data_IF_150429783874
#
_entry.id   IF_150429783874
#
_cell.length_a   1.000
_cell.length_b   1.000
_cell.length_c   1.000
_cell.angle_alpha   90.00
_cell.angle_beta   90.00
_cell.angle_gamma   90.00
#
_symmetry.space_group_name_H-M   'P 1'
#
loop_
_entity.id
_entity.type
_entity.pdbx_description
1 polymer ?
#
# COMPACT_ATOMS: atom_id res chain seq x y z
N UNK A 1 -20.07 8.92 30.60
CA UNK A 1 -20.59 8.61 29.56
C UNK A 1 -20.00 8.57 28.55
N UNK A 2 -19.19 7.65 27.80
CA UNK A 2 -18.50 7.80 26.72
C UNK A 2 -19.72 8.45 25.59
N UNK A 3 -18.88 9.47 24.94
CA UNK A 3 -19.63 9.81 23.81
C UNK A 3 -19.98 9.11 22.41
N UNK A 4 -18.88 8.55 22.34
CA UNK A 4 -18.72 7.44 21.01
C UNK A 4 -19.73 6.33 20.98
N UNK A 5 -20.32 5.76 21.99
CA UNK A 5 -20.83 4.88 21.82
C UNK A 5 -22.68 5.20 21.01
N UNK A 6 -22.79 6.37 21.52
CA UNK A 6 -24.10 6.91 20.76
C UNK A 6 -23.76 7.00 19.28
N UNK A 7 -22.39 6.93 18.61
CA UNK A 7 -22.80 6.96 17.34
C UNK A 7 -22.93 5.56 16.64
N UNK A 8 -22.14 4.32 16.85
CA UNK A 8 -22.21 3.57 16.54
C UNK A 8 -23.33 2.32 15.96
N UNK A 9 -23.96 2.54 17.02
CA UNK A 9 -25.96 2.03 16.60
C UNK A 9 -26.96 2.54 16.13
N UNK A 10 -26.25 3.87 15.91
CA UNK A 10 -28.04 4.48 15.39
C UNK A 10 -28.44 4.00 14.03
N UNK A 11 -29.77 3.65 13.24
CA UNK A 11 -30.00 2.90 12.09
C UNK A 11 -29.55 4.81 11.34
N UNK A 12 -28.79 4.44 9.85
CA UNK A 12 -28.72 4.90 8.80
C UNK A 12 -30.38 5.30 8.20
N UNK A 13 -30.19 6.49 7.87
CA UNK A 13 -31.67 7.06 7.07
C UNK A 13 -30.70 5.84 5.69
N UNK A 14 -32.55 5.88 5.23
CA UNK A 14 -32.13 4.64 3.78
C UNK A 14 -31.31 5.37 2.77
N UNK A 15 -31.43 6.46 2.73
CA UNK A 15 -30.87 7.30 1.38
C UNK A 15 -29.28 7.75 2.03
N UNK A 16 -28.18 7.38 3.64
CA UNK A 16 -27.29 7.71 3.73
C UNK A 16 -26.30 8.13 2.93
N UNK A 17 -25.34 9.04 2.81
CA UNK A 17 -24.61 8.87 1.99
C UNK A 17 -23.12 9.11 2.95
N UNK A 18 -23.08 8.32 3.73
CA UNK A 18 -21.50 8.52 4.69
C UNK A 18 -21.02 7.52 3.84
N UNK A 19 -19.27 7.62 4.10
CA UNK A 19 -18.31 7.11 3.38
C UNK A 19 -18.81 5.15 3.72
N UNK A 20 -19.72 4.98 5.20
CA UNK A 20 -19.86 3.67 5.40
C UNK A 20 -21.13 3.06 4.88
N UNK A 21 -21.93 4.01 4.57
CA UNK A 21 -23.48 3.32 3.65
C UNK A 21 -23.05 3.28 2.02
N UNK A 22 -22.47 4.06 1.83
CA UNK A 22 -21.76 4.47 0.23
C UNK A 22 -21.10 3.32 -0.32
N UNK A 23 -19.85 2.93 0.24
CA UNK A 23 -19.04 1.43 0.39
C UNK A 23 -19.50 0.38 0.72
N UNK A 24 -20.82 0.34 1.12
CA UNK A 24 -21.89 -1.10 1.55
C UNK A 24 -22.75 -1.03 -0.03
N UNK A 25 -23.00 0.05 -0.29
CA UNK A 25 -23.86 0.05 -1.60
C UNK A 25 -23.43 0.17 -2.77
N UNK A 26 -21.97 0.75 -2.94
CA UNK A 26 -21.06 0.45 -4.26
C UNK A 26 -20.36 -0.86 -4.03
N UNK A 27 -20.81 -2.01 -4.75
CA UNK A 27 -19.88 -3.14 -4.86
C UNK A 27 -18.51 -2.41 -5.55
N UNK A 28 -17.54 -3.35 -4.39
CA UNK A 28 -16.03 -3.51 -4.64
C UNK A 28 -15.81 -3.80 -6.38
N UNK A 29 -15.56 -2.56 -7.46
CA UNK A 29 -15.35 -3.33 -8.47
C UNK A 29 -13.73 -3.41 -8.06
N UNK A 30 -13.20 -4.66 -9.25
CA UNK A 30 -11.56 -4.69 -8.57
C UNK A 30 -11.31 -4.03 -9.94
N UNK A 31 -11.27 -3.01 -10.35
CA UNK A 31 -10.65 -2.71 -11.82
C UNK A 31 -9.04 -2.87 -12.19
N UNK A 32 -8.99 -3.35 -10.70
CA UNK A 32 -7.33 -3.74 -11.03
C UNK A 32 -7.14 -5.24 -10.66
N UNK A 33 -7.60 -6.04 -12.04
CA UNK A 33 -7.20 -7.14 -12.00
C UNK A 33 -5.85 -7.03 -12.35
N UNK A 34 -5.26 -7.90 -11.88
CA UNK A 34 -3.57 -8.08 -11.72
C UNK A 34 -3.47 -8.82 -13.22
N UNK A 35 -3.18 -8.28 -14.11
CA UNK A 35 -2.68 -8.91 -15.63
C UNK A 35 -1.64 -10.22 -15.02
N UNK A 36 -2.06 -11.64 -15.38
CA UNK A 36 -0.98 -12.54 -15.22
C UNK A 36 0.18 -12.29 -15.41
N UNK A 37 1.66 -12.46 -15.12
CA UNK A 37 2.76 -12.32 -15.79
C UNK A 37 2.70 -13.58 -16.55
N UNK A 38 3.24 -13.25 -18.24
CA UNK A 38 3.11 -14.44 -18.70
C UNK A 38 4.64 -15.50 -18.77
N UNK A 39 5.55 -15.06 -18.12
CA UNK A 39 6.82 -15.44 -18.40
C UNK A 39 6.73 -16.19 -16.39
N UNK A 40 5.57 -16.03 -15.18
CA UNK A 40 5.39 -16.38 -14.07
C UNK A 40 5.11 -17.73 -13.69
N UNK A 41 5.37 -18.58 -13.25
CA UNK A 41 4.46 -19.81 -13.02
C UNK A 41 4.27 -19.82 -11.13
N UNK A 42 2.80 -20.39 -11.27
CA UNK A 42 2.64 -20.96 -9.74
C UNK A 42 3.52 -22.17 -9.34
N UNK A 43 2.92 -22.45 -8.04
CA UNK A 43 3.63 -23.65 -7.76
C UNK A 43 2.42 -24.41 -7.95
N UNK A 44 2.80 -25.49 -8.56
CA UNK A 44 1.47 -26.82 -8.99
C UNK A 44 1.96 -28.14 -8.50
N UNK A 45 0.75 -29.06 -8.34
CA UNK A 45 0.98 -30.53 -8.07
C UNK A 45 -0.30 -31.01 -9.15
N UNK A 46 0.38 -31.58 -9.76
CA UNK A 46 -0.19 -32.66 -11.17
C UNK A 46 0.02 -34.23 -10.63
N UNK A 47 -1.34 -34.94 -11.21
CA UNK A 47 -0.87 -36.40 -11.43
C UNK A 47 -0.65 -36.89 -12.77
N UNK A 48 0.45 -37.52 -12.64
CA UNK A 48 1.22 -37.75 -13.94
C UNK A 48 0.98 -39.01 -13.96
N UNK A 49 0.37 -40.37 -14.94
CA UNK A 49 0.23 -41.52 -14.77
C UNK A 49 0.09 -42.56 -13.60
N UNK A 50 -0.64 -41.85 -12.67
CA UNK A 50 -0.91 -42.00 -10.93
C UNK A 50 0.09 -41.77 -10.42
N UNK A 51 1.42 -41.12 -10.85
CA UNK A 51 2.21 -40.17 -9.72
C UNK A 51 2.21 -38.92 -10.13
N UNK A 52 2.05 -38.78 -8.19
CA UNK A 52 2.09 -36.99 -7.69
C UNK A 52 3.32 -36.25 -8.22
N UNK A 53 3.21 -35.17 -8.97
CA UNK A 53 4.24 -34.31 -9.54
C UNK A 53 3.97 -33.06 -8.58
N UNK A 54 4.93 -32.49 -8.13
CA UNK A 54 4.77 -31.45 -8.04
C UNK A 54 5.91 -30.22 -8.74
N UNK A 55 5.44 -29.40 -8.87
CA UNK A 55 5.89 -28.41 -9.93
C UNK A 55 6.59 -26.96 -9.17
N UNK A 56 7.60 -26.58 -8.92
CA UNK A 56 8.21 -25.34 -7.98
C UNK A 56 7.29 -24.00 -8.65
N UNK A 57 7.02 -23.03 -8.06
CA UNK A 57 7.00 -21.60 -8.86
C UNK A 57 7.85 -21.24 -9.40
N UNK A 58 7.99 -20.27 -10.28
CA UNK A 58 9.12 -19.26 -11.03
C UNK A 58 8.68 -18.03 -11.20
N UNK A 59 9.18 -17.57 -10.51
CA UNK A 59 9.19 -15.59 -10.60
C UNK A 59 10.15 -15.12 -11.70
N UNK A 60 9.88 -14.48 -12.22
CA UNK A 60 10.72 -13.88 -13.55
C UNK A 60 11.59 -12.90 -12.89
N UNK A 61 12.68 -12.45 -14.26
CA UNK A 61 13.24 -11.18 -13.21
C UNK A 61 12.24 -9.60 -12.72
N UNK A 62 11.54 -9.26 -13.24
CA UNK A 62 10.73 -8.38 -13.20
C UNK A 62 9.69 -8.51 -11.47
N UNK A 63 9.38 -9.49 -11.49
CA UNK A 63 9.07 -10.26 -9.88
C UNK A 63 9.63 -10.54 -9.39
N UNK A 64 10.94 -10.67 -9.40
CA UNK A 64 11.78 -10.84 -8.73
C UNK A 64 12.43 -9.84 -7.64
N UNK A 65 11.74 -10.34 -5.91
CA UNK A 65 12.15 -9.34 -5.07
C UNK A 65 13.34 -8.73 -4.88
N UNK A 66 13.73 -7.65 -4.97
CA UNK A 66 15.16 -7.12 -4.43
C UNK A 66 15.97 -7.94 -3.55
N UNK A 67 17.10 -8.00 -3.52
CA UNK A 67 17.85 -8.59 -2.38
C UNK A 67 17.53 -7.93 -0.74
N UNK A 68 16.89 -8.66 0.42
CA UNK A 68 16.38 -7.81 1.60
C UNK A 68 17.76 -7.18 2.21
N UNK A 69 17.62 -5.97 2.27
CA UNK A 69 18.68 -5.00 2.83
C UNK A 69 19.16 -5.96 4.24
N UNK A 70 20.89 -5.93 4.22
CA UNK A 70 21.36 -6.30 5.54
C UNK A 70 20.49 -5.96 6.96
N UNK A 71 20.32 -6.72 8.12
CA UNK A 71 19.88 -6.07 9.02
C UNK A 71 20.28 -4.95 9.74
N UNK A 72 21.48 -4.63 9.56
CA UNK A 72 21.99 -3.80 10.35
C UNK A 72 21.85 -2.23 9.25
N UNK A 73 20.95 -1.66 8.37
CA UNK A 73 20.79 -0.81 7.77
C UNK A 73 20.31 0.34 8.62
N UNK A 74 20.89 0.52 9.62
CA UNK A 74 20.34 1.57 10.59
C UNK A 74 20.98 2.54 11.02
N UNK A 75 22.21 2.93 10.20
CA UNK A 75 22.80 4.33 9.64
C UNK A 75 23.01 4.72 8.47
N UNK A 76 21.36 5.18 8.26
CA UNK A 76 21.75 6.53 7.70
C UNK A 76 21.94 7.82 8.40
N UNK A 77 23.44 8.06 8.04
CA UNK A 77 23.59 9.10 9.43
C UNK A 77 22.88 10.22 8.32
N UNK A 78 22.05 10.85 8.80
CA UNK A 78 20.71 11.57 8.98
C UNK A 78 21.00 12.83 9.19
N UNK A 79 22.09 13.60 8.25
CA UNK A 79 22.93 14.69 7.86
C UNK A 79 22.45 15.48 7.42
N UNK A 80 20.92 15.19 7.23
CA UNK A 80 19.64 15.82 6.09
C UNK A 80 20.62 16.16 4.58
N UNK A 81 19.77 16.99 3.70
CA UNK A 81 20.54 17.48 2.90
C UNK A 81 21.28 18.94 3.38
N UNK A 82 22.60 19.06 3.03
CA UNK A 82 22.79 20.29 3.58
C UNK A 82 21.76 21.20 3.31
N UNK A 83 21.58 21.65 4.09
CA UNK A 83 20.61 23.69 4.38
C UNK A 83 20.92 23.94 3.31
N UNK A 84 20.11 24.53 1.98
CA UNK A 84 20.89 25.45 1.17
C UNK A 84 21.34 26.49 1.56
N UNK A 85 21.99 27.31 1.62
CA UNK A 85 22.26 28.85 1.53
C UNK A 85 20.66 29.42 1.35
N UNK A 86 20.10 29.77 2.37
CA UNK A 86 19.23 30.67 2.31
C UNK A 86 19.46 32.29 2.63
N UNK A 87 19.60 33.11 1.54
CA UNK A 87 20.06 34.68 1.93
C UNK A 87 19.15 34.92 2.77
N UNK A 88 19.17 35.58 3.78
CA UNK A 88 18.31 36.13 4.60
C UNK A 88 18.64 37.57 3.74
N UNK A 89 17.07 37.67 3.29
CA UNK A 89 16.64 38.96 3.14
C UNK A 89 16.51 39.96 4.55
N UNK A 90 17.30 41.23 5.30
CA UNK A 90 16.99 41.74 6.18
C UNK A 90 15.29 42.59 5.99
N UNK A 91 14.72 42.03 7.32
CA UNK A 91 13.31 42.52 7.31
C UNK A 91 13.85 44.10 6.87
N UNK A 92 12.87 44.23 5.99
CA UNK A 92 12.47 45.79 5.28
C UNK A 92 12.01 46.64 6.11
N UNK A 93 12.57 47.66 6.82
CA UNK A 93 12.24 48.64 7.40
C UNK A 93 10.78 49.10 7.21
N UNK A 94 9.49 49.03 8.57
CA UNK A 94 8.58 49.63 7.96
C UNK A 94 8.03 51.08 8.02
N UNK A 95 8.59 51.23 6.92
CA UNK A 95 8.24 53.64 7.12
C UNK A 95 6.99 53.87 7.53
N UNK A 96 6.92 54.29 8.41
CA UNK A 96 5.92 54.77 9.42
C UNK A 96 5.25 56.25 9.35
#
# INVERSE_FOLDING_TARGET
MNTLDRYLHRPHAANCDCSVCWSRRVPASAPYQSIPCDQCRPASVTKVNGIWRATPAFICAKHTPPPRPPKYWNVIYDSGNPTPFVPILEPFELEG
#
